data_IF_472740864085
#
_entry.id   IF_472740864085
#
_cell.length_a   1.000
_cell.length_b   1.000
_cell.length_c   1.000
_cell.angle_alpha   90.00
_cell.angle_beta   90.00
_cell.angle_gamma   90.00
#
_symmetry.space_group_name_H-M   'P 1'
#
loop_
_entity.id
_entity.type
_entity.pdbx_description
1 polymer ?
#
# COMPACT_ATOMS: atom_id res chain seq x y z
N UNK A 1 18.89 -27.29 3.01
CA UNK A 1 19.19 -27.08 1.79
C UNK A 1 18.96 -25.51 1.52
N UNK A 2 20.05 -25.33 0.77
CA UNK A 2 20.12 -23.83 0.00
C UNK A 2 19.05 -23.55 -0.78
N UNK A 3 18.11 -22.71 -0.98
CA UNK A 3 17.00 -22.19 -1.82
C UNK A 3 17.53 -22.16 -3.49
N UNK A 4 17.15 -22.71 -3.99
CA UNK A 4 17.68 -22.41 -5.63
C UNK A 4 17.94 -20.80 -6.00
N UNK A 5 17.62 -20.01 -5.04
CA UNK A 5 18.37 -18.34 -5.37
C UNK A 5 19.23 -18.09 -4.85
N UNK A 6 19.57 -18.64 -3.35
CA UNK A 6 20.82 -19.14 -2.82
C UNK A 6 21.70 -19.29 -3.59
N UNK A 7 21.33 -20.64 -4.51
CA UNK A 7 22.77 -21.33 -5.07
C UNK A 7 22.68 -19.99 -5.86
N UNK A 8 22.14 -19.75 -6.71
CA UNK A 8 22.58 -18.29 -7.65
C UNK A 8 23.27 -17.88 -7.21
N UNK A 9 22.93 -16.66 -6.20
CA UNK A 9 23.99 -15.81 -5.62
C UNK A 9 25.09 -16.44 -5.13
N UNK A 10 25.31 -17.02 -4.83
CA UNK A 10 26.56 -18.05 -4.15
C UNK A 10 27.53 -18.32 -5.30
N UNK A 11 26.64 -18.70 -6.63
CA UNK A 11 27.32 -18.75 -7.61
C UNK A 11 27.77 -17.67 -8.79
N UNK A 12 27.41 -16.64 -7.91
CA UNK A 12 27.67 -15.18 -9.10
C UNK A 12 28.43 -14.65 -7.90
N UNK A 13 28.87 -14.70 -6.84
CA UNK A 13 29.83 -14.10 -5.71
C UNK A 13 31.09 -15.35 -6.03
N UNK A 14 31.10 -16.51 -6.49
CA UNK A 14 32.24 -17.00 -7.20
C UNK A 14 32.62 -17.12 -8.23
N UNK A 15 32.11 -16.74 -9.13
CA UNK A 15 32.04 -16.53 -10.50
C UNK A 15 32.76 -14.81 -10.48
N UNK A 16 32.22 -13.56 -9.47
CA UNK A 16 32.97 -12.64 -9.27
C UNK A 16 34.68 -12.27 -8.95
N UNK A 17 34.98 -13.16 -8.29
CA UNK A 17 36.30 -13.51 -7.86
C UNK A 17 37.46 -14.33 -8.90
N UNK A 18 37.15 -14.98 -9.77
CA UNK A 18 37.75 -16.15 -10.74
C UNK A 18 37.66 -15.13 -11.98
N UNK A 19 36.92 -14.20 -12.27
CA UNK A 19 36.52 -13.89 -14.08
C UNK A 19 35.69 -12.68 -13.97
N UNK A 20 36.84 -11.92 -14.69
CA UNK A 20 36.25 -10.00 -14.84
C UNK A 20 35.78 -10.22 -16.14
N UNK A 21 36.29 -11.19 -16.86
CA UNK A 21 35.64 -11.36 -18.28
C UNK A 21 33.81 -11.85 -18.24
N UNK A 22 33.84 -12.57 -17.60
CA UNK A 22 32.42 -13.12 -17.47
C UNK A 22 31.51 -11.56 -16.97
N UNK A 23 32.33 -11.17 -15.48
CA UNK A 23 31.03 -9.97 -15.40
C UNK A 23 31.18 -8.70 -15.95
N UNK A 24 31.81 -8.75 -17.12
CA UNK A 24 31.96 -7.70 -18.07
C UNK A 24 30.56 -8.11 -18.97
N UNK A 25 30.65 -9.39 -19.56
CA UNK A 25 29.50 -9.49 -20.55
C UNK A 25 28.25 -9.53 -19.88
N UNK A 26 28.14 -10.11 -18.51
CA UNK A 26 27.03 -10.11 -17.68
C UNK A 26 26.49 -8.61 -17.27
N UNK A 27 27.18 -7.84 -17.22
CA UNK A 27 26.86 -5.66 -17.36
C UNK A 27 26.52 -5.98 -18.76
N UNK A 28 27.23 -5.92 -20.09
CA UNK A 28 26.61 -5.33 -21.00
C UNK A 28 25.12 -6.73 -21.08
N UNK A 29 24.70 -7.60 -20.85
CA UNK A 29 23.66 -7.83 -21.01
C UNK A 29 22.38 -7.16 -20.65
N UNK A 30 22.81 -6.24 -19.73
CA UNK A 30 21.58 -5.55 -19.54
C UNK A 30 21.37 -4.21 -20.29
N UNK A 31 22.03 -4.20 -20.92
CA UNK A 31 21.77 -3.02 -22.85
C UNK A 31 20.53 -3.96 -23.82
N UNK A 32 20.09 -5.15 -23.78
CA UNK A 32 19.93 -5.99 -24.70
C UNK A 32 18.73 -6.46 -24.18
N UNK A 33 17.05 -7.22 -24.75
CA UNK A 33 16.13 -7.97 -24.56
C UNK A 33 17.13 -8.86 -23.45
N UNK A 34 16.20 -8.84 -21.96
CA UNK A 34 16.30 -10.33 -20.91
C UNK A 34 16.33 -11.23 -22.00
N UNK A 35 17.62 -12.24 -21.39
CA UNK A 35 17.54 -13.53 -22.00
C UNK A 35 17.75 -13.63 -23.59
N UNK A 36 18.02 -12.23 -24.33
CA UNK A 36 18.26 -12.73 -25.28
C UNK A 36 19.89 -12.45 -25.79
N UNK A 37 21.08 -12.24 -24.77
CA UNK A 37 22.42 -12.13 -25.18
C UNK A 37 22.83 -13.40 -24.99
N UNK A 38 23.34 -14.22 -26.12
CA UNK A 38 23.92 -15.71 -26.03
C UNK A 38 25.56 -15.52 -25.49
N UNK A 39 25.98 -14.49 -24.81
CA UNK A 39 27.17 -14.39 -24.62
C UNK A 39 27.36 -14.29 -23.00
N UNK A 40 25.47 -14.47 -22.31
CA UNK A 40 25.71 -14.81 -20.97
C UNK A 40 24.85 -16.35 -20.64
N UNK A 41 24.20 -16.88 -21.40
CA UNK A 41 23.83 -18.31 -21.26
C UNK A 41 24.83 -19.14 -20.63
N UNK A 42 26.15 -19.55 -21.03
CA UNK A 42 26.91 -20.06 -20.40
C UNK A 42 26.84 -20.22 -18.41
N UNK A 43 26.52 -19.20 -18.17
CA UNK A 43 26.53 -18.52 -16.71
C UNK A 43 25.28 -18.86 -15.62
N UNK A 44 24.17 -18.26 -16.51
CA UNK A 44 22.67 -18.21 -16.13
C UNK A 44 21.49 -19.33 -16.47
N UNK A 45 21.56 -20.06 -17.54
CA UNK A 45 20.83 -21.37 -18.31
C UNK A 45 20.85 -21.93 -17.80
N UNK A 46 22.08 -22.40 -16.43
CA UNK A 46 22.13 -23.77 -15.71
C UNK A 46 21.24 -23.99 -14.70
N UNK A 47 20.90 -22.34 -14.10
CA UNK A 47 19.77 -22.15 -12.74
C UNK A 47 18.45 -21.90 -13.45
N UNK A 48 18.24 -21.77 -14.78
CA UNK A 48 16.55 -21.70 -15.32
C UNK A 48 15.83 -23.15 -15.24
N UNK A 49 16.71 -24.00 -14.94
CA UNK A 49 15.90 -25.65 -14.98
C UNK A 49 15.36 -25.94 -16.02
N UNK A 50 15.48 -27.28 -16.63
CA UNK A 50 14.75 -27.86 -17.31
C UNK A 50 13.89 -27.81 -18.60
N UNK A 51 12.98 -27.73 -17.55
CA UNK A 51 11.50 -27.34 -17.98
C UNK A 51 10.94 -26.19 -17.87
N UNK A 52 12.10 -24.82 -17.79
CA UNK A 52 11.18 -23.79 -17.57
C UNK A 52 11.36 -23.07 -19.09
N UNK A 53 10.10 -22.57 -19.08
CA UNK A 53 10.17 -21.58 -20.32
C UNK A 53 11.13 -20.85 -20.92
N UNK A 54 11.30 -20.14 -21.82
CA UNK A 54 12.23 -19.02 -22.33
C UNK A 54 12.19 -17.87 -21.89
N UNK A 55 10.46 -17.69 -21.50
CA UNK A 55 9.97 -16.45 -21.45
C UNK A 55 9.71 -16.58 -19.85
N UNK A 56 10.36 -17.20 -18.98
CA UNK A 56 9.47 -17.68 -17.76
C UNK A 56 10.32 -16.47 -16.77
N UNK A 57 9.06 -15.78 -16.34
CA UNK A 57 9.47 -14.71 -15.25
C UNK A 57 10.59 -14.71 -14.64
N UNK A 58 10.72 -15.92 -13.93
CA UNK A 58 11.58 -16.18 -12.78
C UNK A 58 13.61 -16.50 -13.91
N UNK A 59 13.45 -17.06 -15.07
CA UNK A 59 14.44 -17.04 -16.50
C UNK A 59 14.48 -15.80 -16.37
N UNK A 60 14.42 -14.42 -16.48
CA UNK A 60 14.36 -13.33 -16.86
C UNK A 60 14.83 -12.53 -15.80
N UNK A 61 14.87 -12.57 -14.59
CA UNK A 61 14.61 -12.22 -13.20
C UNK A 61 16.53 -12.75 -12.80
N UNK A 62 16.18 -14.20 -13.34
CA UNK A 62 17.97 -14.30 -13.63
C UNK A 62 18.83 -14.14 -14.00
N UNK A 63 18.16 -13.97 -15.45
CA UNK A 63 18.94 -12.43 -16.27
C UNK A 63 19.42 -11.02 -15.72
N UNK A 64 18.34 -10.21 -15.28
CA UNK A 64 17.97 -9.29 -14.73
C UNK A 64 18.78 -8.96 -13.52
N UNK A 65 18.91 -10.30 -12.25
CA UNK A 65 19.79 -10.08 -11.16
C UNK A 65 21.23 -10.20 -11.43
N UNK A 66 21.54 -11.37 -12.74
CA UNK A 66 23.08 -11.77 -13.10
C UNK A 66 23.38 -10.34 -13.57
N UNK A 67 23.07 -9.68 -13.98
CA UNK A 67 23.55 -8.38 -14.55
C UNK A 67 24.13 -7.24 -13.76
N UNK A 68 22.46 -6.86 -12.98
CA UNK A 68 23.00 -6.02 -11.68
C UNK A 68 23.94 -6.63 -10.82
N UNK A 69 24.20 -7.75 -10.02
CA UNK A 69 25.29 -8.04 -9.31
C UNK A 69 26.36 -7.85 -10.03
N UNK A 70 26.79 -8.24 -11.38
CA UNK A 70 27.61 -7.80 -11.83
C UNK A 70 28.27 -6.43 -12.03
N UNK A 71 27.08 -5.38 -11.84
CA UNK A 71 27.12 -3.99 -11.88
C UNK A 71 27.94 -2.99 -10.23
N UNK A 72 27.67 -4.01 -9.76
CA UNK A 72 27.93 -4.18 -8.05
C UNK A 72 27.54 -5.46 -7.27
N UNK A 73 29.10 -5.93 -7.42
CA UNK A 73 28.57 -7.52 -6.60
C UNK A 73 28.85 -7.28 -4.72
N UNK A 74 28.07 -6.61 -4.39
CA UNK A 74 28.24 -6.52 -2.85
C UNK A 74 26.47 -6.96 -2.24
N UNK A 75 26.91 -7.95 -1.61
CA UNK A 75 25.89 -8.77 -0.89
C UNK A 75 25.36 -8.36 0.16
N UNK A 76 24.21 -8.26 0.40
CA UNK A 76 24.41 -8.07 2.44
C UNK A 76 23.00 -8.55 2.95
N UNK A 77 22.26 -8.52 4.39
CA UNK A 77 21.65 -8.90 4.58
C UNK A 77 20.83 -7.76 5.15
N UNK A 78 19.95 -7.24 3.83
CA UNK A 78 18.88 -6.19 4.04
C UNK A 78 17.81 -6.44 2.53
N UNK A 79 16.92 -5.89 2.38
CA UNK A 79 16.34 -5.89 0.94
C UNK A 79 16.52 -4.76 0.51
N UNK A 80 16.72 -5.13 -1.17
CA UNK A 80 17.11 -3.73 -1.67
C UNK A 80 16.22 -2.62 -1.31
N UNK A 81 15.00 -2.52 -1.26
CA UNK A 81 14.25 -1.55 -0.70
C UNK A 81 14.66 -0.63 0.65
N UNK A 82 15.06 -1.34 1.46
CA UNK A 82 15.56 -1.10 2.90
C UNK A 82 16.73 -0.79 2.66
N UNK A 83 17.33 -0.81 1.98
CA UNK A 83 18.84 -0.55 1.48
C UNK A 83 18.50 1.13 0.65
N UNK A 84 17.68 1.33 -0.36
CA UNK A 84 17.22 2.44 -1.03
C UNK A 84 16.96 3.59 0.20
N UNK A 85 16.17 3.15 1.41
CA UNK A 85 15.43 3.94 2.45
C UNK A 85 16.56 4.01 3.00
N UNK A 86 17.90 3.88 3.69
CA UNK A 86 18.88 4.14 4.00
C UNK A 86 19.58 4.77 3.61
N UNK A 87 20.05 4.71 2.07
CA UNK A 87 20.31 5.78 0.96
C UNK A 87 19.44 7.11 1.42
N UNK A 88 18.21 6.86 1.58
CA UNK A 88 17.01 8.36 1.24
C UNK A 88 17.48 9.01 2.52
N UNK A 89 17.92 8.32 3.70
CA UNK A 89 18.04 8.97 5.19
C UNK A 89 19.44 9.41 4.87
N UNK A 90 20.35 8.69 4.43
CA UNK A 90 21.70 9.60 4.34
C UNK A 90 21.90 10.85 3.54
N UNK A 91 21.17 11.12 2.70
CA UNK A 91 21.53 11.82 1.83
C UNK A 91 20.47 12.80 1.98
N UNK A 92 19.34 12.65 3.06
CA UNK A 92 18.32 13.99 2.99
C UNK A 92 17.60 14.22 1.87
N UNK A 93 17.37 12.86 0.82
CA UNK A 93 16.63 13.91 -0.29
C UNK A 93 15.59 13.22 -0.78
N UNK A 94 14.36 14.22 -1.15
CA UNK A 94 12.92 13.56 -1.08
C UNK A 94 13.34 13.35 -2.72
N UNK A 95 14.42 13.93 -3.66
CA UNK A 95 14.17 13.20 -5.09
C UNK A 95 14.57 11.66 -4.94
N UNK A 96 15.05 10.80 -3.87
CA UNK A 96 15.29 9.63 -3.92
C UNK A 96 14.10 8.81 -3.35
N UNK A 97 13.32 9.15 -2.66
CA UNK A 97 11.44 9.25 -2.51
C UNK A 97 10.53 8.70 -4.01
N UNK A 98 11.00 10.57 -4.83
CA UNK A 98 10.80 10.16 -5.98
C UNK A 98 10.78 9.48 -7.03
N UNK A 99 12.09 8.82 -7.26
CA UNK A 99 12.86 7.67 -7.46
C UNK A 99 12.47 6.47 -7.61
N UNK A 100 12.32 5.95 -6.04
CA UNK A 100 11.76 5.33 -5.56
C UNK A 100 10.34 4.37 -5.99
N UNK A 101 9.46 5.86 -5.83
CA UNK A 101 8.06 5.34 -6.06
C UNK A 101 7.82 5.38 -8.01
N UNK A 102 8.51 5.81 -8.69
CA UNK A 102 8.77 5.92 -10.25
C UNK A 102 9.00 4.53 -10.47
N UNK A 103 10.40 4.12 -9.57
CA UNK A 103 10.52 2.75 -9.92
C UNK A 103 9.47 1.37 -9.93
N UNK A 104 8.26 1.50 -8.89
CA UNK A 104 7.55 0.85 -9.02
C UNK A 104 6.61 0.54 -9.59
N UNK A 105 6.45 1.98 -9.91
CA UNK A 105 5.06 2.65 -11.31
C UNK A 105 5.17 2.22 -12.88
N UNK A 106 7.27 1.63 -12.72
CA UNK A 106 7.52 1.87 -14.13
C UNK A 106 7.37 0.54 -15.00
N UNK A 107 6.22 -0.36 -14.47
CA UNK A 107 6.20 -1.30 -15.33
C UNK A 107 7.19 -2.24 -15.75
N UNK A 108 7.00 -3.25 -16.01
CA UNK A 108 7.85 -4.19 -16.73
C UNK A 108 9.23 -3.64 -17.62
N UNK A 109 8.76 -2.68 -18.92
CA UNK A 109 10.00 -2.42 -19.04
C UNK A 109 10.70 -1.43 -18.91
N UNK A 110 10.33 -0.66 -17.92
CA UNK A 110 11.02 0.60 -17.03
C UNK A 110 11.83 0.08 -16.01
N UNK A 111 11.42 -0.92 -15.58
CA UNK A 111 11.75 -1.97 -13.74
C UNK A 111 13.26 -1.74 -13.91
N UNK A 112 13.74 -2.86 -14.76
CA UNK A 112 15.27 -2.98 -14.74
C UNK A 112 16.12 -2.06 -14.83
N UNK A 113 15.38 -0.49 -15.57
CA UNK A 113 16.71 0.52 -16.29
C UNK A 113 16.40 1.17 -14.87
N UNK A 114 15.37 1.55 -14.10
CA UNK A 114 15.41 1.96 -12.60
C UNK A 114 15.97 1.21 -11.64
N UNK A 115 16.50 -0.15 -11.74
CA UNK A 115 16.82 -0.71 -10.84
C UNK A 115 18.33 -0.39 -11.25
N UNK A 116 18.92 -0.44 -12.62
CA UNK A 116 20.37 -0.23 -12.58
C UNK A 116 20.35 1.39 -12.32
N UNK A 117 19.68 2.17 -12.41
CA UNK A 117 19.87 3.63 -12.35
C UNK A 117 19.94 3.47 -10.45
N UNK A 118 19.19 3.22 -9.71
CA UNK A 118 19.24 2.84 -8.32
C UNK A 118 20.52 2.54 -7.43
N UNK A 119 21.07 1.48 -8.08
CA UNK A 119 21.99 0.53 -8.26
C UNK A 119 23.45 1.28 -8.25
N UNK A 120 23.08 2.24 -9.24
CA UNK A 120 24.66 3.05 -9.28
C UNK A 120 24.43 4.48 -7.80
N UNK A 121 23.35 4.70 -7.54
CA UNK A 121 23.40 5.22 -5.93
C UNK A 121 23.75 4.82 -5.14
N UNK A 122 23.10 3.36 -4.89
CA UNK A 122 23.39 2.97 -3.82
C UNK A 122 25.21 2.48 -3.93
N UNK A 123 25.96 1.67 -5.13
CA UNK A 123 27.30 2.04 -5.39
C UNK A 123 27.71 3.33 -5.05
N UNK A 124 27.45 4.15 -5.16
CA UNK A 124 28.52 5.78 -4.58
C UNK A 124 28.30 5.65 -2.92
N UNK A 125 27.18 5.06 -2.19
CA UNK A 125 27.01 5.67 -0.86
C UNK A 125 27.82 3.36 -0.37
N UNK A 126 28.38 2.20 -0.97
CA UNK A 126 28.67 1.73 -0.74
C UNK A 126 27.58 0.74 0.11
N UNK A 127 26.34 1.02 -0.67
CA UNK A 127 25.33 0.22 0.75
C UNK A 127 25.19 -1.00 0.08
N UNK A 128 25.33 -2.08 0.16
CA UNK A 128 24.75 -3.61 0.18
C UNK A 128 23.76 -4.14 -0.08
N UNK A 129 23.10 -5.09 -0.45
CA UNK A 129 21.62 -5.26 -0.20
C UNK A 129 21.85 -7.26 -0.53
N UNK A 130 20.49 -7.59 -0.44
CA UNK A 130 19.93 -8.65 -0.30
C UNK A 130 20.06 -9.52 -2.06
N UNK A 131 20.39 -9.89 -3.29
CA UNK A 131 20.18 -10.13 -3.81
C UNK A 131 19.29 -11.27 -4.10
N UNK A 132 19.11 -12.57 -3.13
CA UNK A 132 19.08 -13.56 -3.32
C UNK A 132 16.78 -13.06 -2.98
N UNK A 133 16.75 -12.13 -2.10
CA UNK A 133 15.13 -11.27 -2.17
C UNK A 133 15.13 -10.61 -3.29
N UNK A 134 15.73 -9.74 -4.03
CA UNK A 134 15.51 -9.04 -4.90
C UNK A 134 15.34 -10.33 -6.17
N UNK A 135 15.92 -11.49 -6.28
CA UNK A 135 15.69 -12.03 -7.09
C UNK A 135 14.13 -12.75 -7.05
N UNK A 136 14.10 -12.94 -5.64
CA UNK A 136 12.42 -13.45 -5.58
C UNK A 136 11.13 -12.55 -6.25
N UNK A 137 11.54 -11.61 -5.62
CA UNK A 137 11.19 -10.18 -6.06
C UNK A 137 10.77 -9.37 -7.41
N UNK A 138 12.11 -9.84 -8.57
CA UNK A 138 11.92 -9.60 -9.76
C UNK A 138 11.04 -10.78 -10.64
N UNK A 139 11.03 -12.18 -9.97
CA UNK A 139 10.32 -13.27 -10.98
C UNK A 139 8.38 -13.05 -10.54
N UNK A 140 8.52 -12.29 -9.83
CA UNK A 140 6.85 -12.26 -9.16
C UNK A 140 6.73 -10.51 -10.28
N UNK A 141 8.07 -9.19 -9.98
CA UNK A 141 7.42 -8.24 -10.60
C UNK A 141 7.54 -8.22 -12.37
N UNK A 142 8.17 -8.99 -12.89
CA UNK A 142 8.61 -9.04 -14.52
C UNK A 142 7.70 -10.57 -15.18
N UNK A 143 6.69 -11.23 -14.25
CA UNK A 143 5.40 -11.71 -14.63
C UNK A 143 4.57 -10.61 -15.01
N UNK A 144 4.06 -11.02 -16.61
CA UNK A 144 3.00 -9.75 -17.26
C UNK A 144 1.83 -10.69 -16.72
N UNK A 145 1.90 -11.93 -16.83
CA UNK A 145 0.36 -12.91 -16.07
C UNK A 145 0.40 -12.73 -14.68
N UNK A 146 1.08 -12.51 -13.81
CA UNK A 146 1.32 -12.46 -12.27
C UNK A 146 -0.02 -12.36 -11.57
N UNK A 147 0.12 -12.84 -10.64
CA UNK A 147 -1.03 -12.98 -9.28
C UNK A 147 -0.60 -10.94 -9.02
N UNK A 148 -2.01 -10.67 -9.34
CA UNK A 148 -1.86 -9.21 -8.95
C UNK A 148 -1.71 -9.00 -6.84
N UNK A 149 -2.12 -9.89 -6.51
CA UNK A 149 -2.27 -10.28 -5.35
C UNK A 149 -0.82 -10.07 -4.93
N UNK A 150 -0.30 -11.60 -5.35
CA UNK A 150 1.68 -11.30 -5.17
C UNK A 150 2.33 -9.99 -5.14
N UNK A 151 2.29 -9.42 -6.68
CA UNK A 151 2.52 -8.25 -7.50
C UNK A 151 2.46 -7.24 -6.09
N UNK A 152 1.04 -6.62 -5.81
CA UNK A 152 1.13 -6.12 -4.63
C UNK A 152 1.78 -6.00 -3.25
N UNK A 153 1.87 -7.73 -3.02
CA UNK A 153 2.40 -7.79 -1.68
C UNK A 153 3.90 -7.60 -1.71
N UNK A 154 4.78 -7.51 -3.04
CA UNK A 154 5.82 -7.16 -3.25
C UNK A 154 6.30 -5.62 -3.11
N UNK A 155 5.31 -4.84 -3.69
CA UNK A 155 5.16 -3.58 -3.68
C UNK A 155 4.94 -2.94 -2.77
N UNK A 156 4.25 -3.10 -1.65
CA UNK A 156 4.13 -3.12 -0.12
C UNK A 156 5.08 -3.48 0.81
N UNK A 157 5.69 -4.82 0.19
CA UNK A 157 7.06 -5.02 0.95
C UNK A 157 8.12 -4.12 0.46
N UNK A 158 8.44 -3.61 0.03
CA UNK A 158 9.16 -2.91 -0.37
C UNK A 158 8.87 -1.33 -0.04
N UNK A 159 7.75 -0.81 -0.26
CA UNK A 159 7.11 0.07 0.25
C UNK A 159 7.42 0.26 1.96
N UNK A 160 6.85 -0.87 2.97
CA UNK A 160 7.51 -0.71 4.23
C UNK A 160 8.80 -0.80 4.45
N UNK A 161 9.73 -1.35 4.12
CA UNK A 161 10.75 -2.02 4.17
C UNK A 161 12.24 -0.55 3.50
N UNK A 162 11.40 0.04 2.46
CA UNK A 162 11.95 1.65 2.19
C UNK A 162 11.52 2.53 3.66
N UNK A 163 10.28 2.98 3.61
CA UNK A 163 10.04 3.59 4.65
C UNK A 163 10.32 3.71 5.94
N UNK A 164 10.87 2.30 6.35
CA UNK A 164 11.49 1.94 7.98
C UNK A 164 13.02 2.04 7.75
N UNK A 165 13.67 2.16 6.93
CA UNK A 165 14.66 2.48 6.71
C UNK A 165 14.92 4.33 7.18
N UNK A 166 14.30 4.38 5.60
CA UNK A 166 14.05 6.16 5.75
C UNK A 166 13.89 6.73 6.74
N UNK A 167 13.06 6.59 7.86
CA UNK A 167 12.87 6.99 8.97
C UNK A 167 13.32 6.39 10.51
N UNK A 168 14.04 5.56 10.01
CA UNK A 168 14.92 4.89 11.84
C UNK A 168 15.26 5.82 12.94
N UNK A 169 15.55 7.17 12.22
CA UNK A 169 16.22 7.62 13.51
C UNK A 169 14.52 8.48 14.35
N UNK A 170 13.65 8.66 13.93
CA UNK A 170 12.69 9.23 14.37
C UNK A 170 11.47 8.30 14.61
N UNK A 171 11.45 6.57 14.43
CA UNK A 171 10.48 6.03 14.82
C UNK A 171 9.07 6.07 14.61
N UNK A 172 8.51 6.26 13.50
CA UNK A 172 7.37 6.74 12.87
C UNK A 172 6.45 6.87 13.49
N UNK A 173 5.73 7.94 13.69
CA UNK A 173 4.90 8.21 14.74
C UNK A 173 3.42 7.69 14.79
N UNK A 174 3.59 6.78 15.02
CA UNK A 174 2.54 5.24 14.80
C UNK A 174 0.93 5.59 15.93
N UNK A 175 1.09 6.94 16.71
CA UNK A 175 0.08 7.41 17.19
C UNK A 175 -1.27 7.57 16.18
N UNK A 176 -2.16 7.00 16.58
CA UNK A 176 -3.22 7.37 15.77
C UNK A 176 -4.20 8.49 15.24
N UNK A 177 -3.98 9.31 16.88
CA UNK A 177 -4.41 10.35 16.95
C UNK A 177 -3.53 11.48 15.53
N UNK A 178 -1.90 11.06 15.46
CA UNK A 178 -1.10 12.11 14.89
C UNK A 178 -1.43 11.70 13.09
N UNK A 179 -2.02 10.70 12.79
CA UNK A 179 -2.13 10.52 11.77
C UNK A 179 -3.43 10.92 11.51
N UNK A 180 -4.82 11.04 12.06
CA UNK A 180 -5.59 11.51 11.47
C UNK A 180 -5.39 12.91 11.68
N UNK A 181 -5.16 13.78 12.40
CA UNK A 181 -4.33 14.96 12.70
C UNK A 181 -3.56 15.55 11.20
N UNK A 182 -2.50 15.18 10.81
CA UNK A 182 -1.95 14.96 9.29
C UNK A 182 -3.04 15.16 8.58
N UNK A 183 -3.86 13.77 8.33
CA UNK A 183 -5.30 13.73 7.23
C UNK A 183 -6.08 14.96 6.90
N UNK A 184 -6.29 15.15 8.17
CA UNK A 184 -7.30 16.90 8.46
C UNK A 184 -6.87 17.92 8.36
N UNK A 185 -5.43 18.19 8.63
CA UNK A 185 -3.95 19.34 7.65
C UNK A 185 -4.43 19.33 6.29
N UNK A 186 -4.11 18.27 5.97
CA UNK A 186 -4.30 17.95 4.50
C UNK A 186 -5.45 18.45 3.75
N UNK A 187 -6.09 17.89 4.29
CA UNK A 187 -8.10 18.05 4.12
C UNK A 187 -8.18 20.09 4.60
N UNK A 188 -8.04 20.22 5.50
CA UNK A 188 -7.96 21.71 5.82
C UNK A 188 -7.30 23.12 4.87
N UNK A 189 -6.20 22.13 4.56
CA UNK A 189 -4.94 22.89 3.32
C UNK A 189 -5.50 23.03 1.81
N UNK A 190 -6.29 22.29 1.82
CA UNK A 190 -6.86 21.79 0.22
C UNK A 190 -6.70 23.04 -0.43
N UNK A 191 -7.97 23.71 -0.34
CA UNK A 191 -8.18 25.02 -1.04
C UNK A 191 -6.86 26.20 -1.42
N UNK A 192 -5.95 26.10 -0.51
CA UNK A 192 -5.04 26.68 -0.07
C UNK A 192 -3.70 26.23 -0.65
N UNK A 193 -3.52 25.03 -0.53
CA UNK A 193 -1.83 24.46 -0.88
C UNK A 193 -2.08 23.33 -2.27
N UNK A 194 -1.27 23.56 -3.35
CA UNK A 194 -1.35 22.90 -4.17
C UNK A 194 -1.06 21.62 -4.35
N UNK A 195 -0.03 21.40 -3.17
CA UNK A 195 0.50 20.36 -2.56
C UNK A 195 -0.54 19.23 -1.65
N UNK A 196 -1.34 19.85 -0.82
CA UNK A 196 -2.29 19.06 -0.65
C UNK A 196 -3.54 18.81 -1.50
N UNK A 197 -3.63 19.93 -2.82
CA UNK A 197 -4.76 19.15 -3.26
C UNK A 197 -3.72 17.92 -4.25
N UNK A 198 -2.57 17.94 -4.50
CA UNK A 198 -2.08 16.67 -5.05
C UNK A 198 -1.84 15.58 -4.57
N UNK A 199 -1.43 15.63 -2.91
CA UNK A 199 -1.49 14.23 -2.32
C UNK A 199 -3.04 14.00 -1.91
N UNK A 200 -3.94 14.74 -2.09
CA UNK A 200 -5.40 14.13 -1.36
C UNK A 200 -6.08 13.65 -3.09
N UNK A 201 -5.51 13.85 -4.33
CA UNK A 201 -5.81 13.55 -5.68
C UNK A 201 -4.97 11.94 -5.42
N UNK A 202 -3.56 12.14 -5.32
CA UNK A 202 -3.34 10.68 -5.24
C UNK A 202 -4.26 9.61 -3.99
N UNK A 203 -4.70 10.47 -3.02
CA UNK A 203 -5.39 9.16 -1.78
C UNK A 203 -6.62 8.99 -2.40
N UNK A 204 -7.61 9.79 -3.43
CA UNK A 204 -8.75 9.64 -4.13
C UNK A 204 -8.39 8.55 -4.54
N UNK A 205 -7.25 8.50 -5.23
CA UNK A 205 -6.44 7.76 -6.44
C UNK A 205 -6.24 6.29 -5.76
N UNK A 206 -5.76 5.97 -4.62
CA UNK A 206 -5.81 5.08 -4.21
C UNK A 206 -6.63 4.17 -3.94
N UNK A 207 -8.04 4.52 -3.52
CA UNK A 207 -9.12 3.49 -3.49
C UNK A 207 -9.29 2.80 -4.73
N UNK A 208 -9.29 3.15 -5.93
CA UNK A 208 -9.00 2.11 -7.04
C UNK A 208 -8.32 0.73 -6.72
N UNK A 209 -7.52 0.99 -5.92
CA UNK A 209 -6.55 -0.54 -5.39
C UNK A 209 -6.70 -0.85 -3.93
N UNK A 210 -6.35 -2.17 -4.02
CA UNK A 210 -6.19 -2.81 -2.59
C UNK A 210 -5.58 -1.56 -1.61
N UNK A 211 -5.60 -1.48 0.09
CA UNK A 211 -5.29 -1.07 0.98
C UNK A 211 -3.93 -1.39 0.59
N UNK A 212 -2.90 -0.01 0.30
CA UNK A 212 -1.22 -0.27 0.17
C UNK A 212 -1.36 -0.50 -1.27
N UNK A 213 -1.74 -0.74 -1.97
CA UNK A 213 -1.48 -1.47 -3.55
C UNK A 213 -0.93 -0.31 -4.15
N UNK A 214 -1.37 1.28 -3.76
CA UNK A 214 -0.84 2.14 -5.02
C UNK A 214 0.25 2.96 -4.49
N UNK A 215 1.62 2.61 -4.91
CA UNK A 215 2.79 2.94 -4.29
C UNK A 215 2.84 4.56 -4.31
N UNK A 216 2.22 5.54 -5.01
CA UNK A 216 2.17 6.92 -4.79
C UNK A 216 1.77 7.54 -4.13
N UNK A 217 0.64 6.70 -3.12
CA UNK A 217 0.12 7.20 -1.71
C UNK A 217 1.15 6.92 -0.17
N UNK A 218 2.48 5.87 -0.61
CA UNK A 218 3.03 5.87 0.60
C UNK A 218 3.66 6.64 1.24
N UNK A 219 4.15 7.97 0.21
CA UNK A 219 4.87 9.10 1.69
C UNK A 219 3.63 9.97 2.58
N UNK A 220 2.64 9.62 1.88
CA UNK A 220 1.43 10.42 2.94
C UNK A 220 1.50 9.43 4.01
N UNK A 221 1.29 7.89 4.00
CA UNK A 221 0.67 7.12 5.08
C UNK A 221 1.80 6.05 5.67
N UNK A 222 2.56 6.12 4.59
CA UNK A 222 3.98 5.15 5.34
C UNK A 222 4.38 5.68 6.38
N UNK A 223 4.45 7.07 6.62
CA UNK A 223 5.82 7.49 8.21
C UNK A 223 4.71 7.05 9.32
N UNK A 224 3.64 7.34 8.98
CA UNK A 224 2.65 6.80 10.81
C UNK A 224 2.42 5.26 10.54
N UNK A 225 3.22 4.34 10.08
CA UNK A 225 3.28 3.06 10.66
C UNK A 225 4.32 2.78 11.83
N UNK A 226 3.90 1.78 12.80
CA UNK A 226 4.78 1.13 13.40
C UNK A 226 6.01 0.26 12.56
N UNK A 227 6.94 0.15 13.33
CA UNK A 227 8.32 -0.55 12.45
C UNK A 227 7.81 -1.73 12.75
N UNK A 228 7.45 -2.50 13.95
CA UNK A 228 7.06 -3.63 13.86
C UNK A 228 5.58 -4.37 13.18
N UNK A 229 5.20 -3.82 12.47
CA UNK A 229 3.76 -3.73 11.84
C UNK A 229 4.26 -5.01 10.68
N UNK A 230 3.43 -6.10 10.36
CA UNK A 230 3.65 -6.93 9.14
C UNK A 230 2.76 -6.46 8.34
N UNK A 231 2.99 -6.51 6.92
CA UNK A 231 2.65 -6.50 6.03
C UNK A 231 0.73 -6.97 5.82
N UNK A 232 0.30 -7.86 6.78
CA UNK A 232 -0.92 -8.37 7.20
C UNK A 232 -1.58 -7.63 8.33
N UNK A 233 -0.75 -6.74 8.55
CA UNK A 233 -1.21 -5.63 9.64
C UNK A 233 -2.29 -4.95 9.29
N UNK A 234 -3.93 -5.37 9.88
CA UNK A 234 -4.71 -4.39 9.61
C UNK A 234 -4.61 -3.33 9.97
N UNK A 235 -4.45 -2.77 10.96
CA UNK A 235 -4.04 -1.29 10.96
C UNK A 235 -3.31 -0.62 10.16
N UNK A 236 -2.05 -1.01 9.71
CA UNK A 236 -1.88 -0.89 8.00
C UNK A 236 -2.65 -0.76 7.17
N UNK A 237 -3.78 -1.21 7.06
CA UNK A 237 -4.27 -1.25 5.96
C UNK A 237 -5.73 -0.21 5.93
N UNK A 238 -5.78 -0.38 7.31
CA UNK A 238 -6.87 0.73 8.02
C UNK A 238 -6.21 1.85 7.70
N UNK A 239 -5.25 2.53 7.87
CA UNK A 239 -4.40 3.80 7.56
C UNK A 239 -4.83 3.84 6.33
N UNK A 240 -4.39 3.16 5.16
CA UNK A 240 -4.63 3.62 4.06
C UNK A 240 -5.88 3.67 3.52
N UNK A 241 -6.48 3.05 4.04
CA UNK A 241 -8.47 2.89 3.68
C UNK A 241 -8.95 4.48 3.98
N UNK A 242 -8.76 4.55 5.17
CA UNK A 242 -9.36 6.11 5.61
C UNK A 242 -8.47 7.58 5.25
N UNK A 243 -7.23 7.40 4.90
CA UNK A 243 -6.36 8.78 3.84
C UNK A 243 -7.32 8.50 2.96
N UNK A 244 -7.92 7.22 2.34
CA UNK A 244 -8.49 7.48 0.64
C UNK A 244 -9.94 8.02 0.91
N UNK A 245 -10.41 7.41 2.28
CA UNK A 245 -11.75 8.29 2.80
C UNK A 245 -12.16 9.53 2.54
N UNK A 246 -10.75 10.00 3.60
CA UNK A 246 -10.73 11.10 4.01
C UNK A 246 -10.39 12.31 2.49
N UNK A 247 -9.69 11.73 1.48
CA UNK A 247 -9.95 12.30 0.73
C UNK A 247 -11.03 12.86 -0.02
N UNK A 248 -11.64 11.77 -0.14
CA UNK A 248 -13.23 11.55 -0.95
C UNK A 248 -13.98 12.63 -0.20
N UNK A 249 -14.38 12.42 1.03
CA UNK A 249 -15.34 13.21 1.90
C UNK A 249 -14.24 14.51 2.62
N UNK A 250 -14.36 15.59 2.36
CA UNK A 250 -13.33 16.81 3.08
C UNK A 250 -14.29 16.87 4.78
N UNK A 251 -15.59 16.75 4.20
CA UNK A 251 -16.34 17.31 5.68
C UNK A 251 -16.12 15.96 7.13
N UNK A 252 -15.19 16.30 7.64
CA UNK A 252 -14.61 16.02 9.09
C UNK A 252 -15.44 16.01 10.35
N UNK A 253 -15.67 15.12 11.15
CA UNK A 253 -16.18 15.88 12.65
C UNK A 253 -15.93 14.75 13.77
N UNK A 254 -15.72 15.09 14.66
CA UNK A 254 -14.95 14.32 15.73
C UNK A 254 -15.76 13.25 16.35
N UNK A 255 -17.48 13.61 16.09
CA UNK A 255 -18.64 13.54 17.42
C UNK A 255 -19.12 12.07 16.96
N UNK A 256 -19.54 12.53 15.48
CA UNK A 256 -20.49 11.32 14.81
C UNK A 256 -20.14 10.42 13.96
N UNK A 257 -20.13 9.44 13.92
CA UNK A 257 -20.16 8.04 13.23
C UNK A 257 -20.71 8.03 11.94
N UNK A 258 -20.13 6.93 11.13
CA UNK A 258 -20.39 6.89 9.83
C UNK A 258 -21.37 6.37 9.61
N UNK A 259 -22.40 5.71 10.60
CA UNK A 259 -23.47 5.04 10.46
C UNK A 259 -24.31 5.91 10.63
N UNK A 260 -24.32 7.09 11.84
CA UNK A 260 -24.97 7.86 12.02
C UNK A 260 -25.21 9.02 11.17
N UNK A 261 -24.12 9.47 10.32
CA UNK A 261 -24.17 9.97 9.50
C UNK A 261 -25.04 9.55 8.47
N UNK A 262 -24.65 8.18 7.71
CA UNK A 262 -25.72 7.19 6.93
C UNK A 262 -27.54 7.53 6.98
N UNK A 263 -27.75 7.25 8.17
CA UNK A 263 -28.95 7.07 8.82
C UNK A 263 -29.54 8.61 8.38
N UNK A 264 -28.94 9.69 9.15
CA UNK A 264 -29.07 10.93 8.87
C UNK A 264 -29.75 10.74 7.02
N UNK A 265 -29.02 10.46 6.37
CA UNK A 265 -28.99 10.82 4.64
C UNK A 265 -30.36 9.72 4.44
N UNK A 266 -30.38 8.81 5.19
CA UNK A 266 -30.95 7.67 4.81
C UNK A 266 -33.28 8.27 5.04
N UNK A 267 -33.01 9.34 6.35
CA UNK A 267 -33.98 9.86 6.66
C UNK A 267 -34.77 11.13 5.99
N UNK A 268 -33.41 11.79 5.30
CA UNK A 268 -33.58 12.84 4.47
C UNK A 268 -34.43 12.30 3.04
N UNK A 269 -33.47 11.31 2.44
CA UNK A 269 -33.94 10.50 1.08
C UNK A 269 -35.08 9.96 0.91
N UNK A 270 -35.78 9.54 2.01
CA UNK A 270 -37.26 8.74 2.36
C UNK A 270 -37.08 7.44 1.18
N UNK A 271 -36.11 6.94 1.03
CA UNK A 271 -36.10 5.47 0.26
C UNK A 271 -35.05 4.48 0.47
N UNK A 272 -35.53 3.29 0.92
CA UNK A 272 -34.90 2.27 1.36
C UNK A 272 -33.73 1.69 0.65
N UNK A 273 -33.25 2.68 -0.89
CA UNK A 273 -31.82 2.45 -1.31
C UNK A 273 -30.74 2.55 -0.92
N UNK A 274 -30.74 3.37 0.28
CA UNK A 274 -29.80 3.95 1.48
C UNK A 274 -29.56 2.84 2.56
N UNK A 275 -30.61 2.25 3.06
CA UNK A 275 -30.80 1.51 4.03
C UNK A 275 -30.14 0.04 3.47
N UNK A 276 -30.55 -0.31 1.98
CA UNK A 276 -30.13 -1.35 1.21
C UNK A 276 -28.21 -2.02 1.19
N UNK A 277 -27.70 -0.61 0.78
CA UNK A 277 -26.12 -0.37 0.35
C UNK A 277 -25.87 -0.54 2.27
N UNK A 278 -26.24 0.47 3.35
CA UNK A 278 -25.76 0.18 4.40
C UNK A 278 -26.04 -1.29 5.00
N UNK A 279 -26.50 -2.19 4.31
CA UNK A 279 -27.04 -4.08 5.01
C UNK A 279 -25.89 -4.49 4.17
N UNK A 280 -25.95 -4.01 2.72
CA UNK A 280 -24.66 -4.91 1.80
C UNK A 280 -23.15 -4.44 2.78
N UNK A 281 -22.79 -2.58 3.21
CA UNK A 281 -22.10 -3.04 3.98
C UNK A 281 -21.71 -3.21 5.10
N UNK A 282 -22.32 -3.76 5.74
CA UNK A 282 -22.52 -4.39 7.18
C UNK A 282 -22.21 -5.75 6.59
N UNK A 283 -22.28 -6.57 5.81
CA UNK A 283 -22.49 -7.83 5.19
C UNK A 283 -21.02 -7.77 4.64
N UNK A 284 -20.42 -7.36 4.22
CA UNK A 284 -19.06 -6.78 3.76
C UNK A 284 -17.88 -8.11 4.18
N UNK A 285 -17.09 -8.50 3.99
CA UNK A 285 -16.01 -9.50 4.79
C UNK A 285 -14.49 -8.02 4.50
N UNK A 286 -13.52 -8.61 4.33
CA UNK A 286 -12.51 -7.71 4.81
C UNK A 286 -11.69 -7.94 3.10
N UNK A 287 -12.45 -8.56 2.01
CA UNK A 287 -11.90 -8.29 0.77
C UNK A 287 -12.91 -7.04 -0.06
N UNK A 288 -14.34 -7.01 0.47
CA UNK A 288 -15.19 -6.23 -0.22
C UNK A 288 -15.44 -4.82 0.63
N UNK A 289 -14.96 -4.70 1.58
CA UNK A 289 -15.33 -3.57 2.72
C UNK A 289 -14.61 -2.25 1.95
N UNK A 290 -13.35 -2.39 1.73
CA UNK A 290 -13.28 -1.21 1.30
C UNK A 290 -13.92 -0.48 -0.30
N UNK A 291 -14.50 -1.44 -1.39
CA UNK A 291 -15.55 -0.93 -2.19
C UNK A 291 -16.62 -0.13 -1.83
N UNK A 292 -17.42 -1.22 -0.75
CA UNK A 292 -18.77 -0.73 0.08
C UNK A 292 -18.44 0.92 0.75
N UNK A 293 -17.74 0.75 1.22
CA UNK A 293 -17.45 2.02 1.73
C UNK A 293 -17.09 3.30 0.96
N UNK A 294 -16.15 2.98 0.00
CA UNK A 294 -15.83 4.24 -0.70
C UNK A 294 -17.16 4.63 -1.46
N UNK A 295 -18.30 3.06 -2.35
CA UNK A 295 -19.04 3.85 -2.83
C UNK A 295 -20.45 4.68 -1.34
N UNK A 296 -20.52 3.98 -0.32
CA UNK A 296 -21.21 5.31 0.80
C UNK A 296 -20.15 6.02 1.23
N UNK A 297 -19.47 6.19 1.54
CA UNK A 297 -18.36 7.80 1.90
C UNK A 297 -18.89 8.84 0.57
N UNK A 298 -18.62 8.01 -0.80
CA UNK A 298 -19.16 8.88 -1.90
C UNK A 298 -20.25 9.61 -1.96
N UNK A 299 -21.60 8.71 -1.88
CA UNK A 299 -22.86 9.12 -1.14
C UNK A 299 -22.89 10.24 -0.13
N UNK A 300 -22.03 9.69 0.97
CA UNK A 300 -22.07 11.24 2.23
C UNK A 300 -21.62 11.98 1.63
N UNK A 301 -20.57 12.31 0.69
CA UNK A 301 -19.84 13.26 0.42
C UNK A 301 -20.78 14.11 -0.53
N UNK A 302 -21.41 13.53 -1.48
CA UNK A 302 -22.48 14.39 -2.28
C UNK A 302 -23.69 14.55 -1.44
N UNK A 303 -24.20 14.59 -0.08
CA UNK A 303 -24.74 15.31 0.83
C UNK A 303 -24.08 15.90 1.82
N UNK A 304 -23.11 16.38 1.27
CA UNK A 304 -22.23 17.31 2.69
C UNK A 304 -22.18 16.51 4.25
N UNK A 305 -22.32 15.81 3.91
CA UNK A 305 -22.63 14.85 5.87
C UNK A 305 -21.13 14.50 6.73
N UNK A 306 -20.62 15.03 7.46
CA UNK A 306 -19.50 15.06 7.87
C UNK A 306 -19.62 13.55 8.97
N UNK A 307 -18.12 12.91 9.80
CA UNK A 307 -18.28 11.70 10.35
C UNK A 307 -16.65 11.47 10.81
N UNK A 308 -16.33 10.78 11.78
CA UNK A 308 -15.37 10.93 12.60
C UNK A 308 -14.19 9.51 11.85
N UNK A 309 -13.18 10.19 11.50
CA UNK A 309 -12.50 9.13 10.76
C UNK A 309 -11.85 8.63 12.19
N UNK A 310 -11.12 8.96 12.85
CA UNK A 310 -10.84 8.52 14.57
C UNK A 310 -11.66 7.44 14.62
N UNK A 311 -12.86 7.11 14.81
CA UNK A 311 -13.64 5.90 15.27
C UNK A 311 -13.58 5.16 14.09
N UNK A 312 -13.85 5.83 12.71
CA UNK A 312 -13.73 4.87 11.48
C UNK A 312 -12.63 4.12 11.74
N UNK A 313 -11.22 4.75 11.90
CA UNK A 313 -9.90 4.27 12.05
C UNK A 313 -9.85 2.89 12.44
N UNK A 314 -10.69 2.87 13.99
CA UNK A 314 -10.38 2.27 15.16
C UNK A 314 -11.30 0.58 14.80
N UNK A 315 -12.51 1.03 13.75
CA UNK A 315 -13.40 0.07 13.15
C UNK A 315 -12.87 -0.44 12.48
N UNK A 316 -12.79 0.06 11.47
CA UNK A 316 -11.55 -0.71 10.31
C UNK A 316 -10.54 -1.91 10.82
N UNK A 317 -9.58 -1.02 11.59
CA UNK A 317 -8.41 -1.51 12.25
C UNK A 317 -9.20 -2.83 13.06
N UNK A 318 -10.52 -3.54 13.59
CA UNK A 318 -10.88 -4.52 13.74
C UNK A 318 -11.50 -5.10 12.64
N UNK A 319 -12.25 -4.78 11.95
CA UNK A 319 -13.20 -5.53 11.05
C UNK A 319 -12.29 -5.97 10.24
N UNK A 320 -10.79 -5.44 9.56
CA UNK A 320 -9.71 -6.02 8.73
C UNK A 320 -9.22 -7.05 9.11
N UNK A 321 -9.25 -7.35 10.71
CA UNK A 321 -8.32 -8.57 11.32
C UNK A 321 -8.98 -10.01 11.44
N UNK A 322 -8.41 -10.24 10.16
CA UNK A 322 -9.08 -11.78 10.32
C UNK A 322 -8.54 -12.77 11.43
N UNK A 323 -7.99 -12.00 12.66
CA UNK A 323 -7.27 -13.04 13.53
C UNK A 323 -8.14 -12.78 14.86
N UNK A 324 -8.72 -11.41 15.22
CA UNK A 324 -10.05 -11.39 16.47
C UNK A 324 -10.90 -12.24 16.09
N UNK A 325 -11.24 -12.18 18.02
CA UNK A 325 -12.15 -13.06 17.58
C UNK A 325 -13.67 -12.41 16.99
N UNK A 326 -14.21 -13.22 16.03
CA UNK A 326 -15.83 -12.65 14.97
C UNK A 326 -16.67 -11.57 16.27
N UNK A 327 -16.64 -11.99 17.41
CA UNK A 327 -18.05 -11.14 18.38
C UNK A 327 -17.65 -10.03 18.30
N UNK A 328 -16.26 -9.46 18.24
CA UNK A 328 -15.30 -8.32 18.00
C UNK A 328 -15.71 -7.09 16.64
N UNK A 329 -16.40 -7.90 15.93
CA UNK A 329 -16.56 -7.58 14.36
C UNK A 329 -17.92 -7.84 14.36
N UNK A 330 -18.49 -8.68 15.28
CA UNK A 330 -20.17 -8.36 15.22
C UNK A 330 -20.82 -7.07 16.45
N UNK A 331 -19.38 -7.08 17.22
CA UNK A 331 -19.88 -5.85 18.25
C UNK A 331 -19.91 -4.50 17.37
N UNK A 332 -18.58 -4.54 16.81
CA UNK A 332 -18.81 -3.29 15.46
C UNK A 332 -19.93 -3.07 14.67
N UNK A 333 -20.56 -4.35 14.10
CA UNK A 333 -21.98 -4.26 13.17
C UNK A 333 -23.07 -3.74 13.80
N UNK A 334 -23.23 -4.25 15.39
CA UNK A 334 -24.17 -4.07 16.02
C UNK A 334 -24.28 -2.90 16.31
N UNK A 335 -23.16 -1.83 16.81
CA UNK A 335 -23.13 -0.41 16.88
C UNK A 335 -23.52 0.09 15.69
N UNK A 336 -22.99 0.20 14.62
CA UNK A 336 -23.21 0.77 13.48
C UNK A 336 -24.76 0.65 13.23
N UNK A 337 -25.29 -0.47 12.59
CA UNK A 337 -26.75 -0.55 12.84
C UNK A 337 -27.57 -0.07 13.98
N UNK A 338 -27.30 -0.07 15.35
CA UNK A 338 -28.03 0.37 16.24
C UNK A 338 -27.69 1.73 15.85
N UNK A 339 -26.54 2.67 15.43
CA UNK A 339 -26.58 3.97 15.80
C UNK A 339 -27.06 4.32 14.06
N UNK A 340 -27.26 3.35 13.34
CA UNK A 340 -28.28 4.33 12.03
C UNK A 340 -28.87 3.92 12.30
N UNK A 341 -29.98 2.88 12.37
CA UNK A 341 -31.38 3.06 12.75
C UNK A 341 -31.79 3.90 13.76
N UNK A 342 -31.37 4.17 15.03
CA UNK A 342 -31.49 5.39 15.53
C UNK A 342 -31.77 6.47 15.21
N UNK A 343 -30.70 6.89 14.57
CA UNK A 343 -30.99 8.23 13.51
C UNK A 343 -31.84 8.27 12.14
N UNK A 344 -31.88 7.22 11.74
CA UNK A 344 -32.74 7.27 10.76
C UNK A 344 -34.60 7.04 11.45
N UNK A 345 -34.51 7.26 12.44
CA UNK A 345 -35.69 7.35 13.49
C UNK A 345 -36.23 8.76 13.96
N UNK A 346 -35.30 9.49 14.06
CA UNK A 346 -35.04 10.65 14.91
C UNK A 346 -36.30 11.98 14.12
N UNK A 347 -37.72 11.36 14.29
CA UNK A 347 -38.57 12.29 13.46
C UNK A 347 -39.78 12.41 13.72
N UNK A 348 -40.19 11.24 14.97
CA UNK A 348 -41.58 10.72 15.72
C UNK A 348 -41.89 11.28 17.27
N UNK A 349 -40.97 12.06 17.65
CA UNK A 349 -41.35 12.29 18.86
C UNK A 349 -41.34 13.48 19.17
N UNK A 350 -41.48 14.98 18.60
CA UNK A 350 -41.68 15.61 18.38
C UNK A 350 -43.59 16.10 18.81
N UNK A 351 -44.29 15.20 19.00
CA UNK A 351 -45.25 16.20 19.76
C UNK A 351 -45.87 15.42 21.11
N UNK A 352 -45.90 16.13 22.34
CA UNK A 352 -46.64 15.45 22.87
C UNK A 352 -47.85 16.74 23.88
N UNK A 353 -48.56 16.70 23.81
CA UNK A 353 -49.32 17.44 24.31
C UNK A 353 -50.02 18.93 23.90
N UNK A 354 -51.02 18.74 22.74
CA UNK A 354 -52.23 20.00 22.86
C UNK A 354 -53.66 19.51 22.53
N UNK A 355 -54.06 18.28 23.16
CA UNK A 355 -55.82 18.19 23.07
C UNK A 355 -56.09 18.13 24.37
N UNK A 356 -56.34 18.81 24.97
CA UNK A 356 -57.02 18.26 26.87
C UNK A 356 -57.20 19.65 27.25
N UNK A 357 -58.43 20.79 26.50
CA UNK A 357 -59.45 21.44 27.60
C UNK A 357 -60.08 22.44 26.25
N UNK A 358 -61.56 21.97 25.86
CA UNK A 358 -62.41 22.64 26.30
C UNK A 358 -64.25 21.60 25.39
N UNK A 359 -64.36 21.42 26.54
CA UNK A 359 -65.54 20.56 26.64
C UNK A 359 -66.57 20.08 27.78
N UNK A 360 -66.62 20.96 28.57
CA UNK A 360 -67.99 20.53 29.73
C UNK A 360 -68.19 22.30 30.06
#
# INVERSE_FOLDING_TARGET
MASHNEAFITYLQGLASQSTGAMAALRRSLSFTLGQDEHVYPWVERFAGAKSRVDSPRRLALYAVAGLFAHYPHHAHRSFAAAFGELSERRGSATIEKRFIALMEAGEQGLVTHLRQALHLLKAEEIGFDYVTLLGDLSLLLDPQGDERALNKVKQGWGRDYYRAALSEDGGNSDPGAFIDHIQSLVSERDGSSSARAELAVLRRSLAFAPGGFPASFPIVEPFMAPDWSLRDTRRQARYLVAGIAALNPKISERQSLATALGKIALESKSDGIEKRFIALLGADADNLADHLRQTVSLMASADMPFSLIRLLDDLSTWLNPWVDPAWVDQVRQRWARDFYQSSRVNNHSDPQQQSNEGA
#
